data_IF_392768449189
#
_entry.id   IF_392768449189
#
_cell.length_a   1.000
_cell.length_b   1.000
_cell.length_c   1.000
_cell.angle_alpha   90.00
_cell.angle_beta   90.00
_cell.angle_gamma   90.00
#
_symmetry.space_group_name_H-M   'P 1'
#
loop_
_entity.id
_entity.type
_entity.pdbx_description
1 polymer ?
#
# COMPACT_ATOMS: atom_id res chain seq x y z
N UNK A 1 -37.57 -25.63 33.39
CA UNK A 1 -36.87 -25.55 34.66
C UNK A 1 -35.35 -26.40 34.60
N UNK A 2 -34.89 -27.05 33.94
CA UNK A 2 -33.83 -26.27 32.52
C UNK A 2 -33.44 -27.76 31.72
N UNK A 3 -33.74 -27.26 30.58
CA UNK A 3 -33.31 -27.61 29.35
C UNK A 3 -31.43 -27.37 29.38
N UNK A 4 -30.58 -27.99 29.34
CA UNK A 4 -29.37 -28.29 29.26
C UNK A 4 -28.80 -28.44 27.99
N UNK A 5 -28.43 -27.20 26.76
CA UNK A 5 -28.08 -26.93 26.02
C UNK A 5 -26.81 -26.83 26.37
N UNK A 6 -25.91 -28.04 26.33
CA UNK A 6 -25.05 -28.23 25.86
C UNK A 6 -24.23 -28.48 24.88
N UNK A 7 -23.99 -26.88 23.66
CA UNK A 7 -23.73 -26.53 22.71
C UNK A 7 -22.28 -26.77 23.03
N UNK A 8 -21.55 -27.88 22.79
CA UNK A 8 -19.73 -27.78 23.11
C UNK A 8 -19.97 -27.33 21.18
N UNK A 9 -18.74 -27.01 20.70
CA UNK A 9 -18.26 -26.50 19.62
C UNK A 9 -18.61 -27.47 19.04
N UNK A 10 -19.05 -27.52 17.26
CA UNK A 10 -19.39 -28.44 16.21
C UNK A 10 -18.10 -28.27 15.61
N UNK A 11 -16.96 -29.36 15.50
CA UNK A 11 -16.04 -29.42 14.93
C UNK A 11 -16.44 -30.35 13.23
N UNK A 12 -16.94 -29.23 12.40
CA UNK A 12 -17.05 -29.86 10.67
C UNK A 12 -15.70 -30.21 10.68
N UNK A 13 -15.52 -31.73 9.71
CA UNK A 13 -13.85 -31.86 9.34
C UNK A 13 -14.40 -31.18 8.18
N UNK A 14 -12.86 -30.90 7.84
CA UNK A 14 -12.36 -30.66 6.64
C UNK A 14 -12.47 -31.49 5.51
N UNK A 15 -13.33 -31.20 4.73
CA UNK A 15 -14.11 -32.29 3.70
C UNK A 15 -13.67 -31.20 2.73
N UNK A 16 -12.41 -31.93 1.74
CA UNK A 16 -12.52 -30.57 0.56
C UNK A 16 -13.96 -31.10 -0.09
N UNK A 17 -14.12 -29.66 -0.61
CA UNK A 17 -15.20 -29.10 -0.99
C UNK A 17 -15.59 -29.92 -2.23
N UNK A 18 -16.67 -30.58 -2.47
CA UNK A 18 -16.86 -31.29 -4.09
C UNK A 18 -17.89 -30.91 -4.67
N UNK A 19 -18.36 -29.63 -4.49
CA UNK A 19 -18.62 -28.39 -5.78
C UNK A 19 -18.40 -26.90 -5.25
N UNK A 20 -17.81 -26.29 -6.36
CA UNK A 20 -17.29 -25.18 -6.65
C UNK A 20 -18.37 -24.69 -7.59
N UNK A 21 -18.88 -23.77 -7.43
CA UNK A 21 -19.98 -22.56 -7.57
C UNK A 21 -18.96 -21.72 -8.88
N UNK A 22 -19.47 -21.90 -10.34
CA UNK A 22 -18.97 -20.78 -11.59
C UNK A 22 -19.84 -19.53 -11.23
N UNK A 23 -19.29 -18.30 -11.08
CA UNK A 23 -20.16 -17.37 -10.83
C UNK A 23 -20.17 -16.79 -12.71
N UNK A 24 -21.09 -15.87 -12.88
CA UNK A 24 -21.63 -16.21 -13.97
C UNK A 24 -20.48 -14.66 -14.68
N UNK A 25 -19.63 -14.82 -16.22
CA UNK A 25 -18.84 -14.35 -16.79
C UNK A 25 -19.60 -12.95 -16.92
N UNK A 26 -20.69 -12.58 -16.65
CA UNK A 26 -21.44 -11.22 -16.99
C UNK A 26 -21.24 -10.33 -15.64
N UNK A 27 -20.53 -10.81 -14.83
CA UNK A 27 -21.07 -10.61 -13.28
C UNK A 27 -19.73 -9.88 -13.37
N UNK A 28 -19.80 -8.67 -13.21
CA UNK A 28 -19.06 -6.72 -13.11
C UNK A 28 -18.22 -6.59 -11.46
N UNK A 29 -19.36 -6.92 -10.71
CA UNK A 29 -18.52 -6.73 -9.33
C UNK A 29 -19.09 -7.50 -7.83
N UNK A 30 -18.38 -8.16 -7.24
CA UNK A 30 -18.74 -9.42 -6.29
C UNK A 30 -18.71 -7.97 -5.14
N UNK A 31 -19.22 -7.68 -4.43
CA UNK A 31 -19.30 -7.14 -2.92
C UNK A 31 -20.09 -8.17 -1.93
N UNK A 32 -18.64 -8.33 -0.85
CA UNK A 32 -19.00 -9.02 0.02
C UNK A 32 -18.41 -8.82 1.38
N UNK A 33 -19.59 -8.34 2.48
CA UNK A 33 -19.54 -7.42 3.53
C UNK A 33 -19.78 -8.43 5.05
N UNK A 34 -18.69 -8.75 5.68
CA UNK A 34 -18.96 -9.80 6.78
C UNK A 34 -17.66 -10.01 7.52
N UNK A 35 -17.84 -11.33 8.65
CA UNK A 35 -16.41 -11.44 9.37
C UNK A 35 -15.66 -12.33 7.96
N UNK A 36 -14.29 -12.19 8.71
CA UNK A 36 -12.81 -12.62 7.65
C UNK A 36 -13.02 -13.83 7.74
N UNK A 37 -13.40 -14.69 8.30
CA UNK A 37 -13.92 -16.13 8.55
C UNK A 37 -14.63 -16.94 7.66
N UNK A 38 -16.15 -15.77 7.18
CA UNK A 38 -16.92 -16.31 6.72
C UNK A 38 -16.75 -15.61 5.09
N UNK A 39 -16.43 -15.02 4.71
CA UNK A 39 -15.56 -14.32 3.41
C UNK A 39 -14.88 -15.40 3.04
N UNK A 40 -13.68 -16.40 3.79
CA UNK A 40 -12.46 -16.88 3.40
C UNK A 40 -13.27 -18.24 3.52
N UNK A 41 -14.24 -18.82 4.10
CA UNK A 41 -15.19 -19.91 3.64
C UNK A 41 -15.83 -20.03 1.90
N UNK A 42 -16.56 -18.77 2.00
CA UNK A 42 -17.20 -18.70 1.02
C UNK A 42 -16.30 -18.48 -0.12
N UNK A 43 -15.40 -18.25 -0.54
CA UNK A 43 -14.07 -17.86 -1.32
C UNK A 43 -13.27 -19.88 -1.80
N UNK A 44 -13.85 -20.19 -0.79
CA UNK A 44 -13.55 -21.66 -1.16
C UNK A 44 -14.07 -22.70 -2.32
N UNK A 45 -16.19 -21.78 -1.83
CA UNK A 45 -17.13 -22.51 -2.57
C UNK A 45 -17.67 -22.00 -4.03
N UNK A 46 -16.49 -20.58 -4.35
CA UNK A 46 -17.00 -19.87 -5.49
C UNK A 46 -15.60 -19.25 -6.56
N UNK A 47 -16.22 -19.67 -7.39
CA UNK A 47 -14.94 -19.43 -8.75
C UNK A 47 -15.51 -18.22 -9.43
N UNK A 48 -14.65 -16.94 -8.67
CA UNK A 48 -14.71 -15.43 -9.13
C UNK A 48 -14.20 -15.13 -10.70
N UNK A 49 -14.56 -14.87 -11.61
CA UNK A 49 -14.04 -14.51 -13.18
C UNK A 49 -13.02 -13.48 -12.39
N UNK A 50 -12.12 -13.76 -13.71
CA UNK A 50 -10.98 -12.76 -13.63
C UNK A 50 -11.48 -11.29 -13.76
N UNK A 51 -12.47 -11.23 -14.44
CA UNK A 51 -13.21 -9.93 -15.25
C UNK A 51 -14.21 -9.07 -14.50
N UNK A 52 -14.18 -10.01 -13.04
CA UNK A 52 -14.99 -9.34 -11.64
C UNK A 52 -14.27 -8.51 -11.19
N UNK A 53 -14.70 -7.58 -10.54
CA UNK A 53 -14.08 -6.72 -9.40
C UNK A 53 -14.26 -7.28 -8.18
N UNK A 54 -13.95 -7.34 -7.43
CA UNK A 54 -13.68 -7.91 -6.07
C UNK A 54 -13.77 -7.22 -4.86
N UNK A 55 -14.95 -7.12 -4.28
CA UNK A 55 -15.19 -5.78 -2.90
C UNK A 55 -15.11 -6.85 -2.01
N UNK A 56 -14.22 -6.47 -0.92
CA UNK A 56 -14.32 -7.19 0.22
C UNK A 56 -14.17 -6.21 1.38
N UNK A 57 -15.05 -5.83 2.02
CA UNK A 57 -15.22 -5.67 2.83
C UNK A 57 -15.67 -6.20 4.50
N UNK A 58 -14.17 -6.29 5.78
CA UNK A 58 -14.33 -7.53 6.61
C UNK A 58 -13.78 -7.07 7.82
N UNK A 59 -14.82 -7.56 8.73
CA UNK A 59 -14.37 -7.48 10.49
C UNK A 59 -13.56 -8.35 10.05
N UNK A 60 -12.62 -7.92 11.38
CA UNK A 60 -11.99 -9.25 11.82
C UNK A 60 -12.09 -9.51 13.23
N UNK A 61 -12.83 -8.97 13.88
CA UNK A 61 -13.67 -9.59 15.40
C UNK A 61 -14.52 -10.63 14.94
N UNK A 62 -14.53 -11.36 14.76
CA UNK A 62 -15.57 -12.60 14.27
C UNK A 62 -15.76 -13.05 15.63
N UNK A 63 -17.31 -13.71 15.12
CA UNK A 63 -17.81 -15.15 16.35
C UNK A 63 -16.87 -16.11 16.20
N UNK A 64 -15.71 -16.35 15.03
CA UNK A 64 -14.72 -17.70 14.75
C UNK A 64 -13.41 -17.21 15.17
N UNK A 65 -12.96 -16.09 15.13
CA UNK A 65 -11.34 -15.87 15.64
C UNK A 65 -11.15 -15.51 17.06
N UNK A 66 -11.00 -16.21 17.89
CA UNK A 66 -10.56 -15.79 19.24
C UNK A 66 -9.17 -15.08 19.69
N UNK A 67 -8.12 -15.39 18.59
CA UNK A 67 -6.72 -14.98 18.56
C UNK A 67 -6.17 -13.88 17.73
N UNK A 68 -5.43 -12.86 17.89
CA UNK A 68 -4.95 -11.96 16.95
C UNK A 68 -4.41 -12.95 15.61
N UNK A 69 -3.35 -14.20 16.13
CA UNK A 69 -2.74 -14.80 15.12
C UNK A 69 -4.04 -15.65 14.23
N UNK A 70 -4.59 -16.20 14.68
CA UNK A 70 -6.01 -16.77 13.74
C UNK A 70 -6.50 -15.46 12.80
N UNK A 71 -6.93 -14.24 13.21
CA UNK A 71 -7.39 -13.18 12.14
C UNK A 71 -6.53 -13.09 11.19
N UNK A 72 -5.02 -13.00 11.92
CA UNK A 72 -3.82 -12.56 10.47
C UNK A 72 -4.05 -13.75 9.66
N UNK A 73 -4.11 -14.74 9.89
CA UNK A 73 -3.74 -16.32 9.35
C UNK A 73 -4.69 -16.17 8.05
N UNK A 74 -6.09 -15.90 8.64
CA UNK A 74 -7.49 -16.05 7.67
C UNK A 74 -7.50 -14.78 6.72
N UNK A 75 -6.94 -13.59 7.69
CA UNK A 75 -6.71 -12.47 6.25
C UNK A 75 -5.76 -12.62 5.62
N UNK A 76 -4.65 -13.56 5.85
CA UNK A 76 -3.71 -13.35 4.53
C UNK A 76 -4.10 -14.63 3.70
N UNK A 77 -4.97 -15.57 3.83
CA UNK A 77 -5.64 -16.78 3.53
C UNK A 77 -6.67 -15.95 2.35
N UNK A 78 -7.42 -15.30 2.82
CA UNK A 78 -8.79 -14.71 2.29
C UNK A 78 -7.62 -13.75 1.15
N UNK A 79 -6.93 -13.38 1.18
CA UNK A 79 -6.25 -12.19 0.37
C UNK A 79 -5.44 -13.07 -0.61
N UNK A 80 -4.97 -14.07 -0.41
CA UNK A 80 -3.98 -15.01 -0.98
C UNK A 80 -5.18 -15.58 -2.28
N UNK A 81 -6.57 -15.52 -2.14
CA UNK A 81 -7.53 -16.29 -3.26
C UNK A 81 -8.34 -15.26 -3.59
N UNK A 82 -8.05 -14.28 -3.71
CA UNK A 82 -8.19 -12.72 -4.35
C UNK A 82 -7.73 -13.43 -5.71
N UNK A 83 -8.68 -13.45 -7.26
CA UNK A 83 -8.28 -14.05 -7.96
C UNK A 83 -6.93 -12.86 -8.51
N UNK A 84 -5.80 -13.71 -8.55
CA UNK A 84 -4.49 -13.23 -9.30
C UNK A 84 -4.46 -14.14 -10.12
N UNK A 85 -4.14 -13.68 -12.20
CA UNK A 85 -3.14 -14.56 -12.35
C UNK A 85 -2.13 -14.69 -11.99
N UNK A 86 -1.27 -16.20 -10.98
CA UNK A 86 -0.22 -16.33 -10.59
C UNK A 86 0.92 -15.98 -11.02
N UNK A 87 0.46 -15.43 -12.41
CA UNK A 87 2.03 -14.63 -13.22
C UNK A 87 1.66 -13.43 -13.84
N UNK A 88 0.38 -12.65 -13.51
CA UNK A 88 0.51 -11.24 -13.94
C UNK A 88 0.38 -10.25 -12.45
N UNK A 89 1.81 -9.43 -12.53
CA UNK A 89 1.36 -8.93 -11.02
C UNK A 89 0.73 -7.75 -11.42
N UNK A 90 0.12 -7.26 -9.86
CA UNK A 90 -1.10 -6.08 -9.83
C UNK A 90 0.03 -5.01 -10.32
N UNK A 91 -0.79 -4.36 -11.08
CA UNK A 91 0.25 -2.88 -12.09
C UNK A 91 0.32 -1.99 -10.78
N UNK A 92 -0.99 -1.48 -10.37
CA UNK A 92 -1.06 -0.24 -9.78
C UNK A 92 -1.76 -0.97 -7.90
N UNK A 93 -1.18 -0.07 -7.42
CA UNK A 93 -1.28 -0.66 -5.69
C UNK A 93 -2.31 0.68 -5.22
N UNK A 94 -3.12 0.95 -4.34
CA UNK A 94 -3.70 2.20 -3.65
C UNK A 94 -3.64 1.70 -2.65
N UNK A 95 -3.52 2.62 -1.51
CA UNK A 95 -3.51 2.92 -0.54
C UNK A 95 -4.06 4.23 0.11
N UNK A 96 -5.74 3.77 0.68
CA UNK A 96 -6.24 5.29 0.44
C UNK A 96 -6.17 5.24 2.43
N UNK A 97 -6.20 4.11 2.93
CA UNK A 97 -5.99 4.46 4.65
C UNK A 97 -5.10 2.92 4.84
N UNK A 98 -4.33 3.09 5.71
CA UNK A 98 -4.11 1.85 6.68
C UNK A 98 -4.67 0.34 6.79
N UNK A 99 -6.43 0.87 6.42
CA UNK A 99 -7.04 -0.57 6.60
C UNK A 99 -7.89 -1.04 5.12
N UNK A 100 -7.51 0.15 4.06
CA UNK A 100 -7.99 -0.06 2.54
C UNK A 100 -7.29 -0.06 1.75
N UNK A 101 -6.89 -1.13 0.82
CA UNK A 101 -6.09 -1.09 -0.42
C UNK A 101 -7.19 -1.57 -1.56
N UNK A 102 -6.94 -0.94 -2.69
CA UNK A 102 -7.12 -0.89 -3.88
C UNK A 102 -6.20 -1.93 -5.63
N UNK A 103 -6.64 -2.18 -5.96
CA UNK A 103 -5.69 -2.77 -6.97
C UNK A 103 -6.23 -2.83 -8.35
N UNK A 104 -5.66 -2.31 -9.24
CA UNK A 104 -6.00 -2.77 -10.88
C UNK A 104 -5.02 -3.28 -11.77
N UNK A 105 -5.34 -3.61 -12.65
CA UNK A 105 -4.71 -4.53 -14.00
C UNK A 105 -3.47 -4.03 -14.85
N UNK A 106 -3.56 -2.97 -14.86
CA UNK A 106 -2.96 -1.87 -16.05
C UNK A 106 -1.88 -0.89 -15.28
N UNK A 107 -0.76 -0.85 -15.73
CA UNK A 107 0.07 0.06 -15.24
C UNK A 107 0.30 1.05 -16.71
N UNK A 108 -0.18 2.26 -16.29
CA UNK A 108 0.22 3.34 -17.01
C UNK A 108 0.34 4.71 -16.42
N UNK A 109 1.75 4.88 -16.77
CA UNK A 109 2.59 6.18 -16.09
C UNK A 109 1.20 7.53 -15.73
N UNK A 110 1.52 7.58 -14.58
CA UNK A 110 1.06 8.46 -14.48
C UNK A 110 1.14 9.67 -13.45
N UNK A 111 1.95 10.91 -13.82
CA UNK A 111 2.60 12.03 -13.27
C UNK A 111 1.15 12.30 -11.88
N UNK A 112 -0.35 12.62 -12.51
CA UNK A 112 -1.36 13.54 -11.78
C UNK A 112 -2.70 12.78 -11.98
N UNK A 113 -2.94 11.88 -12.76
CA UNK A 113 -3.89 11.61 -13.02
C UNK A 113 -4.85 10.20 -12.56
N UNK A 114 -5.82 10.00 -11.74
CA UNK A 114 -6.28 8.86 -11.36
C UNK A 114 -7.31 8.28 -12.28
N UNK A 115 -8.34 9.07 -13.32
CA UNK A 115 -9.18 8.10 -14.13
C UNK A 115 -8.27 7.75 -15.24
N UNK A 116 -7.39 7.53 -15.76
CA UNK A 116 -6.53 6.62 -16.16
C UNK A 116 -6.10 4.96 -15.85
N UNK A 117 -6.71 4.89 -14.24
CA UNK A 117 -6.19 3.44 -14.08
C UNK A 117 -6.96 2.65 -14.85
N UNK A 118 -6.51 1.43 -15.08
CA UNK A 118 -7.32 0.62 -15.65
C UNK A 118 -8.50 -0.30 -14.92
N UNK A 119 -8.79 -1.98 -15.56
CA UNK A 119 -9.59 -2.48 -14.92
C UNK A 119 -9.04 -2.73 -13.21
N UNK A 120 -10.11 -2.29 -12.38
CA UNK A 120 -10.01 -2.53 -10.74
C UNK A 120 -10.46 -4.01 -10.67
N UNK A 121 -9.72 -4.83 -9.87
CA UNK A 121 -9.23 -6.44 -9.64
C UNK A 121 -9.71 -6.18 -8.22
N UNK A 122 -9.53 -4.99 -7.21
CA UNK A 122 -9.53 -5.60 -5.89
C UNK A 122 -9.97 -4.09 -5.48
N UNK A 123 -11.09 -4.14 -4.16
CA UNK A 123 -11.24 -3.46 -3.34
C UNK A 123 -11.33 -3.76 -1.75
N UNK A 124 -10.14 -4.17 -1.14
CA UNK A 124 -10.21 -4.53 0.23
C UNK A 124 -9.91 -3.68 1.59
N UNK A 125 -11.22 -3.56 2.13
CA UNK A 125 -11.10 -2.83 3.90
C UNK A 125 -10.95 -3.89 4.78
N UNK A 126 -10.56 -3.63 5.86
CA UNK A 126 -11.10 -3.90 6.90
C UNK A 126 -11.32 -3.29 8.37
N UNK A 127 -11.84 -3.55 8.99
CA UNK A 127 -11.99 -3.24 10.57
C UNK A 127 -11.86 -3.73 11.84
N UNK A 128 -11.33 -3.27 12.50
CA UNK A 128 -10.42 -3.73 13.87
C UNK A 128 -11.51 -2.32 15.15
N UNK A 129 -12.13 -3.21 15.56
CA UNK A 129 -12.65 -2.71 16.97
C UNK A 129 -11.23 -1.71 17.26
N UNK A 130 -11.85 -0.43 18.18
CA UNK A 130 -11.26 0.10 19.44
C UNK A 130 -10.35 -0.12 20.16
N UNK A 131 -10.66 -1.55 20.73
CA UNK A 131 -10.03 -2.18 21.88
C UNK A 131 -8.40 -2.03 21.46
N UNK A 132 -8.02 -3.05 20.29
CA UNK A 132 -7.01 -3.25 19.82
C UNK A 132 -6.73 -2.21 18.96
N UNK A 133 -6.16 -0.73 19.90
CA UNK A 133 -5.32 0.56 19.40
C UNK A 133 -4.01 -0.09 18.72
N UNK A 134 -3.57 -1.07 18.39
CA UNK A 134 -1.99 -1.26 18.21
C UNK A 134 -1.45 -1.77 16.66
N UNK A 135 -2.50 -2.99 16.07
CA UNK A 135 -2.09 -3.94 15.20
C UNK A 135 -2.57 -2.98 13.49
N UNK A 136 -2.75 -1.93 13.06
CA UNK A 136 -3.29 -2.05 11.96
C UNK A 136 -2.53 -2.09 11.28
N UNK A 137 -0.29 -2.10 11.45
CA UNK A 137 0.12 -2.26 10.79
C UNK A 137 0.27 -3.42 10.31
N UNK A 138 0.08 -4.49 11.60
CA UNK A 138 0.42 -5.58 11.19
C UNK A 138 -0.86 -6.63 10.04
N UNK A 139 -1.58 -6.10 10.41
CA UNK A 139 -3.20 -6.41 9.51
C UNK A 139 -2.28 -6.05 8.61
N UNK A 140 -2.43 -4.77 8.16
CA UNK A 140 -2.00 -3.93 6.54
C UNK A 140 -0.69 -5.31 6.43
N UNK A 141 0.15 -5.85 6.68
CA UNK A 141 1.04 -6.59 6.18
C UNK A 141 0.80 -7.68 6.08
N UNK A 142 -0.45 -8.32 6.38
CA UNK A 142 -0.73 -9.72 6.04
C UNK A 142 -1.77 -9.02 4.70
N UNK A 143 -2.49 -8.52 4.83
CA UNK A 143 -2.69 -8.30 3.47
C UNK A 143 -2.16 -8.23 2.68
N UNK A 144 -0.91 -7.54 2.92
CA UNK A 144 0.23 -7.34 1.75
C UNK A 144 1.21 -8.43 1.22
N UNK A 145 1.21 -9.34 2.57
CA UNK A 145 1.59 -10.60 2.03
C UNK A 145 0.73 -11.53 1.11
N UNK A 146 -0.38 -11.53 1.57
CA UNK A 146 -1.61 -12.84 0.64
C UNK A 146 -1.46 -11.86 -0.56
N UNK A 147 -1.74 -10.91 -0.90
CA UNK A 147 -1.77 -10.15 -2.12
C UNK A 147 -0.36 -10.14 -3.06
N UNK A 148 0.62 -10.42 -2.26
CA UNK A 148 2.16 -10.57 -2.88
C UNK A 148 2.20 -9.69 -3.95
N UNK A 149 2.67 -8.12 -3.08
CA UNK A 149 2.97 -7.28 -3.14
C UNK A 149 4.56 -6.85 -4.76
N UNK A 150 5.19 -8.00 -4.81
CA UNK A 150 6.77 -7.52 -5.03
C UNK A 150 6.28 -7.14 -6.26
N UNK A 151 5.60 -7.28 -6.96
CA UNK A 151 5.58 -7.06 -8.66
C UNK A 151 4.59 -5.70 -9.11
N UNK A 152 4.54 -4.72 -8.02
CA UNK A 152 3.90 -4.07 -8.21
C UNK A 152 4.28 -2.92 -9.05
N UNK A 153 4.31 -2.54 -9.90
CA UNK A 153 4.87 -1.36 -10.61
C UNK A 153 4.55 0.31 -10.04
N UNK A 154 3.03 0.48 -9.55
CA UNK A 154 3.21 1.64 -9.18
C UNK A 154 2.30 1.72 -8.07
N UNK A 155 2.92 2.67 -7.11
CA UNK A 155 2.09 2.77 -5.58
C UNK A 155 1.92 4.07 -5.70
N UNK A 156 0.28 3.98 -5.08
CA UNK A 156 -0.14 5.65 -4.50
C UNK A 156 -0.63 5.56 -3.19
N UNK A 157 0.05 5.88 -2.39
CA UNK A 157 -0.51 6.50 -0.95
C UNK A 157 -0.85 7.85 -0.66
N UNK A 158 -2.13 7.37 -0.61
CA UNK A 158 -3.22 8.44 -0.24
C UNK A 158 -4.47 8.78 0.80
N UNK A 159 -3.72 9.56 2.00
CA UNK A 159 -4.27 9.41 2.93
C UNK A 159 -3.76 8.70 3.77
N UNK A 160 -2.90 7.90 3.80
CA UNK A 160 -2.85 7.40 4.58
C UNK A 160 -2.80 7.88 6.43
N UNK A 161 -3.16 7.43 6.82
CA UNK A 161 -2.64 7.43 8.31
C UNK A 161 -1.49 7.21 8.91
N UNK A 162 -1.18 8.02 10.11
CA UNK A 162 0.61 7.43 10.58
C UNK A 162 0.96 6.49 10.94
N UNK A 163 1.85 5.70 9.69
CA UNK A 163 2.49 4.58 10.01
C UNK A 163 3.73 4.97 10.33
N UNK A 164 3.85 4.36 11.23
CA UNK A 164 5.38 4.27 11.82
C UNK A 164 6.45 3.74 11.06
N UNK A 165 7.96 4.16 11.10
CA UNK A 165 8.87 4.23 9.96
C UNK A 165 9.48 2.54 9.99
N UNK A 166 8.97 2.13 10.99
CA UNK A 166 9.55 0.63 10.94
C UNK A 166 8.65 -0.24 10.29
N UNK A 167 7.05 0.20 10.32
CA UNK A 167 5.75 -0.92 10.05
C UNK A 167 6.19 -0.46 8.39
N UNK A 168 5.96 0.96 7.95
CA UNK A 168 5.90 1.17 6.61
C UNK A 168 7.54 0.65 5.98
N UNK A 169 8.19 0.37 6.86
CA UNK A 169 9.14 -0.47 5.96
C UNK A 169 8.74 -2.04 5.87
N UNK A 170 8.73 -2.26 7.37
CA UNK A 170 8.16 -3.86 6.91
C UNK A 170 7.06 -4.15 5.54
N UNK A 171 5.79 -2.98 5.37
CA UNK A 171 4.98 -3.43 4.60
C UNK A 171 5.49 -3.43 3.15
N UNK A 172 6.28 -2.16 2.69
CA UNK A 172 6.87 -1.77 1.47
C UNK A 172 8.12 -2.37 0.69
N UNK A 173 8.92 -2.55 1.92
CA UNK A 173 10.29 -2.86 1.50
C UNK A 173 10.77 -4.10 0.51
N UNK A 174 9.57 -4.76 0.20
CA UNK A 174 9.44 -5.88 -0.52
C UNK A 174 8.99 -5.47 -2.10
N UNK A 175 8.26 -4.56 -2.27
CA UNK A 175 8.23 -4.17 -3.51
C UNK A 175 9.59 -3.91 -4.60
N UNK A 176 9.71 -4.73 -5.29
CA UNK A 176 11.30 -4.74 -5.85
C UNK A 176 10.75 -4.16 -7.32
N UNK A 177 9.73 -4.20 -7.79
CA UNK A 177 9.45 -4.23 -9.09
C UNK A 177 8.67 -2.56 -9.18
N UNK A 178 8.54 -1.85 -7.94
CA UNK A 178 7.94 -0.47 -8.24
C UNK A 178 8.91 0.35 -9.00
N UNK A 179 8.29 1.37 -9.83
CA UNK A 179 8.64 2.11 -11.00
C UNK A 179 8.08 3.32 -10.75
N UNK A 180 7.07 4.00 -9.95
CA UNK A 180 6.48 4.80 -10.02
C UNK A 180 5.63 4.97 -8.12
N UNK A 181 5.95 6.10 -7.49
CA UNK A 181 5.77 5.94 -6.54
C UNK A 181 4.87 7.63 -6.19
N UNK A 182 3.12 7.86 -5.95
CA UNK A 182 2.59 8.99 -5.81
C UNK A 182 2.50 8.73 -4.12
N UNK A 183 2.70 10.18 -3.82
CA UNK A 183 2.42 10.28 -2.23
C UNK A 183 2.32 11.79 -1.89
N UNK A 184 1.28 11.77 -0.40
CA UNK A 184 0.87 12.51 0.15
C UNK A 184 2.05 13.23 1.42
N UNK A 185 0.89 14.14 1.34
CA UNK A 185 2.22 15.12 3.14
C UNK A 185 2.70 13.81 4.09
N UNK A 186 1.38 12.67 4.45
CA UNK A 186 1.82 11.78 5.60
C UNK A 186 2.83 11.21 5.38
N UNK A 187 2.82 10.37 4.48
CA UNK A 187 3.80 9.25 3.99
C UNK A 187 5.35 9.90 3.30
N UNK A 188 5.61 11.34 3.20
CA UNK A 188 6.62 11.73 2.25
C UNK A 188 8.19 11.81 3.24
N UNK A 189 7.77 12.27 4.65
CA UNK A 189 9.45 11.41 5.48
C UNK A 189 9.85 10.07 5.44
N UNK A 190 8.73 9.50 5.28
CA UNK A 190 8.49 8.04 5.38
C UNK A 190 9.22 7.26 4.16
N UNK A 191 8.65 7.70 2.75
CA UNK A 191 9.21 7.31 1.35
C UNK A 191 11.10 8.19 0.87
N UNK A 192 10.82 9.61 1.62
CA UNK A 192 12.36 9.86 1.09
C UNK A 192 12.96 9.09 1.69
N UNK A 193 12.85 8.48 3.42
CA UNK A 193 13.90 7.86 3.70
C UNK A 193 14.06 6.41 3.14
N UNK A 194 13.14 5.64 2.42
CA UNK A 194 13.04 4.28 1.99
C UNK A 194 14.17 5.04 0.38
N UNK A 195 13.76 5.59 0.09
CA UNK A 195 14.39 6.36 -1.44
C UNK A 195 15.45 6.72 -1.19
N UNK A 196 16.18 7.17 -0.09
CA UNK A 196 17.24 8.23 0.11
C UNK A 196 18.47 7.42 1.17
N UNK A 197 18.15 6.40 1.92
CA UNK A 197 19.25 5.48 3.03
C UNK A 197 20.19 5.22 2.45
N UNK A 198 21.32 5.62 3.13
CA UNK A 198 22.50 5.70 3.29
C UNK A 198 23.09 4.85 4.58
N UNK A 199 22.14 4.60 5.38
CA UNK A 199 22.67 4.45 7.14
C UNK A 199 22.29 2.88 7.55
N UNK A 200 22.08 2.04 6.02
CA UNK A 200 22.40 0.65 7.21
C UNK A 200 23.39 0.13 7.53
N UNK A 201 24.72 1.17 6.70
CA UNK A 201 26.01 0.46 7.04
C UNK A 201 26.44 0.97 8.37
N UNK A 202 25.56 1.99 9.14
CA UNK A 202 25.63 2.97 10.16
C UNK A 202 24.65 1.64 11.64
N UNK A 203 23.64 1.73 10.79
CA UNK A 203 22.93 0.72 12.11
C UNK A 203 23.77 -0.39 12.25
N UNK A 204 24.37 -1.32 11.46
CA UNK A 204 24.67 -2.19 10.93
C UNK A 204 26.22 -2.46 12.07
N UNK A 205 26.89 -1.51 12.36
CA UNK A 205 27.77 -1.39 12.81
C UNK A 205 27.57 -0.69 14.73
N UNK A 206 26.59 -0.63 14.77
CA UNK A 206 26.12 -0.52 16.13
C UNK A 206 25.13 -0.94 16.38
N UNK A 207 24.42 -2.26 15.88
CA UNK A 207 23.51 -3.20 16.16
C UNK A 207 23.89 -4.55 15.56
N UNK A 208 24.99 -5.16 15.92
CA UNK A 208 25.20 -6.68 15.04
C UNK A 208 24.28 -7.74 14.92
N UNK A 209 23.65 -7.36 15.75
CA UNK A 209 22.39 -8.36 15.89
C UNK A 209 20.80 -8.07 15.42
N UNK A 210 21.49 -6.85 14.38
CA UNK A 210 20.40 -6.70 13.40
C UNK A 210 20.63 -7.37 12.47
N UNK A 211 19.51 -7.96 12.42
CA UNK A 211 19.14 -9.09 10.94
C UNK A 211 18.17 -7.91 9.80
N UNK A 212 18.98 -7.55 9.03
CA UNK A 212 18.46 -7.32 7.56
C UNK A 212 17.90 -8.42 6.78
N UNK A 213 17.21 -8.91 7.20
CA UNK A 213 16.21 -9.43 6.09
C UNK A 213 15.21 -9.16 4.91
N UNK A 214 16.18 -8.84 4.32
CA UNK A 214 15.98 -8.03 2.72
C UNK A 214 16.17 -6.68 2.37
N UNK A 215 18.15 -6.73 2.90
CA UNK A 215 17.81 -5.03 1.49
C UNK A 215 19.72 -4.92 1.48
N UNK A 216 19.99 -4.63 0.63
CA UNK A 216 21.73 -4.17 0.60
C UNK A 216 21.17 -2.79 0.64
N UNK A 217 22.42 -2.51 0.71
CA UNK A 217 23.07 -0.81 0.92
C UNK A 217 22.73 0.22 -0.40
N UNK A 218 21.58 0.98 -0.43
CA UNK A 218 20.72 2.04 -1.51
C UNK A 218 19.80 1.50 -1.61
N UNK A 219 18.43 2.95 -1.74
CA UNK A 219 17.23 2.67 -2.00
C UNK A 219 16.50 1.78 -1.98
N UNK A 220 15.60 1.13 -1.58
CA UNK A 220 15.08 -0.09 -1.27
C UNK A 220 14.39 -0.26 -2.71
N UNK A 221 13.52 0.87 -3.23
CA UNK A 221 13.20 0.53 -4.43
C UNK A 221 14.10 1.16 -5.98
N UNK A 222 15.05 -0.02 -6.65
CA UNK A 222 16.07 0.74 -7.13
C UNK A 222 15.69 0.78 -8.39
N UNK A 223 14.65 0.68 -8.80
CA UNK A 223 14.01 0.62 -10.15
C UNK A 223 12.95 2.24 -10.42
N UNK A 224 12.99 2.19 -8.95
CA UNK A 224 12.36 3.54 -8.66
C UNK A 224 12.54 4.62 -9.96
N UNK A 225 11.85 4.82 -11.08
CA UNK A 225 12.04 5.47 -12.31
C UNK A 225 11.22 7.21 -12.35
N UNK A 226 9.78 7.45 -11.39
CA UNK A 226 9.17 8.26 -11.47
C UNK A 226 8.63 8.82 -9.98
N UNK A 227 8.45 9.55 -9.33
CA UNK A 227 8.29 10.69 -8.32
C UNK A 227 7.00 11.84 -8.25
N UNK A 228 6.03 11.36 -7.69
CA UNK A 228 5.19 12.45 -7.62
C UNK A 228 4.78 12.17 -5.93
N UNK A 229 4.60 14.26 -5.58
CA UNK A 229 5.02 14.56 -4.03
C UNK A 229 3.40 15.76 -4.22
N UNK A 230 2.43 15.02 -3.64
CA UNK A 230 1.07 16.20 -3.32
C UNK A 230 1.26 16.83 -1.56
N UNK A 231 1.68 17.82 -1.53
CA UNK A 231 2.04 17.99 -0.34
C UNK A 231 1.98 19.82 0.30
N UNK A 232 1.92 19.91 1.18
CA UNK A 232 2.10 22.02 1.53
C UNK A 232 3.53 22.36 1.49
N UNK A 233 3.80 23.59 0.91
CA UNK A 233 4.81 24.09 0.80
C UNK A 233 5.64 24.25 1.83
N UNK A 234 4.95 24.25 3.23
CA UNK A 234 5.78 24.35 4.39
C UNK A 234 6.26 23.04 4.94
N UNK A 235 5.66 21.95 4.51
CA UNK A 235 5.92 20.85 4.73
C UNK A 235 7.09 20.42 3.52
N UNK A 236 6.96 20.72 2.42
CA UNK A 236 7.54 20.66 1.08
C UNK A 236 9.40 20.68 1.44
N UNK A 237 9.26 22.23 2.64
CA UNK A 237 10.64 23.27 2.38
C UNK A 237 11.22 22.35 3.93
N UNK A 238 10.72 21.88 4.54
CA UNK A 238 11.24 21.50 5.53
C UNK A 238 11.83 19.94 5.58
N UNK A 239 10.95 19.16 4.29
CA UNK A 239 11.81 18.15 3.79
C UNK A 239 12.84 17.84 2.07
N UNK A 240 12.80 19.19 1.98
CA UNK A 240 13.85 19.47 0.85
C UNK A 240 15.17 19.39 1.21
N UNK A 241 15.95 19.07 2.45
CA UNK A 241 17.37 18.79 2.21
C UNK A 241 17.04 17.38 2.32
N UNK A 242 16.05 16.46 2.72
CA UNK A 242 16.35 14.63 2.74
C UNK A 242 15.68 14.56 1.76
N UNK A 243 14.71 15.36 0.29
CA UNK A 243 14.52 15.08 -1.19
C UNK A 243 15.95 15.31 -2.15
N UNK A 244 16.01 15.90 -1.41
CA UNK A 244 17.74 16.71 -2.30
C UNK A 244 18.66 15.63 -2.03
N UNK A 245 18.96 15.22 -0.97
CA UNK A 245 19.93 13.97 -0.32
C UNK A 245 19.93 12.93 -1.00
N UNK A 246 18.03 12.51 -0.89
CA UNK A 246 17.88 11.21 -1.68
C UNK A 246 18.16 11.16 -2.94
N UNK A 247 17.86 12.06 -3.59
CA UNK A 247 18.12 12.17 -5.14
C UNK A 247 19.53 12.25 -5.21
N UNK A 248 20.52 13.30 -4.77
CA UNK A 248 21.92 12.94 -5.11
C UNK A 248 22.60 11.38 -4.39
N UNK A 249 21.99 10.82 -3.92
CA UNK A 249 22.38 9.50 -3.51
C UNK A 249 22.17 8.56 -4.45
N UNK A 250 20.99 8.34 -5.29
CA UNK A 250 20.09 7.68 -6.02
C UNK A 250 21.11 7.73 -7.35
N UNK A 251 21.43 9.15 -7.65
CA UNK A 251 22.44 9.69 -8.70
C UNK A 251 23.79 8.72 -8.71
N UNK A 252 24.66 8.90 -7.51
CA UNK A 252 25.92 8.50 -6.71
C UNK A 252 26.15 6.95 -7.07
N UNK A 253 24.81 6.43 -7.06
CA UNK A 253 24.13 5.13 -7.56
C UNK A 253 23.77 4.32 -8.94
N UNK A 254 23.93 5.59 -9.81
CA UNK A 254 23.24 5.29 -10.69
C UNK A 254 21.75 4.69 -10.72
N UNK A 255 21.02 5.03 -10.20
CA UNK A 255 19.34 4.40 -9.92
C UNK A 255 18.71 5.81 -10.02
N UNK A 256 18.96 6.43 -11.09
CA UNK A 256 18.52 7.98 -11.25
C UNK A 256 16.74 7.97 -11.07
N UNK A 257 16.21 9.04 -10.51
CA UNK A 257 14.99 9.79 -10.32
C UNK A 257 14.97 9.87 -12.13
N UNK A 258 13.86 9.66 -13.03
CA UNK A 258 14.11 10.38 -14.43
C UNK A 258 12.93 11.03 -14.47
N UNK A 259 11.72 11.42 -13.30
CA UNK A 259 10.98 12.07 -13.49
C UNK A 259 10.56 12.54 -12.14
N UNK A 260 9.96 13.82 -12.00
CA UNK A 260 9.83 14.41 -10.66
C UNK A 260 8.51 15.05 -10.60
N UNK A 261 7.43 15.15 -10.41
CA UNK A 261 6.21 15.53 -10.38
C UNK A 261 6.14 16.73 -8.92
N UNK A 262 5.91 17.60 -8.09
CA UNK A 262 5.83 18.20 -7.17
C UNK A 262 4.27 19.33 -7.23
N UNK A 263 3.01 18.78 -6.87
CA UNK A 263 2.01 19.37 -6.34
C UNK A 263 1.96 19.81 -5.09
N UNK A 264 1.77 21.06 -5.20
CA UNK A 264 1.62 21.67 -3.70
C UNK A 264 0.93 23.04 -3.46
N UNK A 265 -0.09 23.43 -2.57
CA UNK A 265 -1.19 24.05 -1.91
C UNK A 265 -0.82 25.70 -2.68
N UNK A 266 0.20 25.96 -2.43
CA UNK A 266 0.98 27.10 -3.03
C UNK A 266 2.05 27.32 -2.95
N UNK A 267 2.94 28.29 -3.54
CA UNK A 267 4.33 28.40 -4.05
C UNK A 267 4.31 29.73 -4.50
N UNK A 268 5.32 30.45 -3.60
CA UNK A 268 5.97 31.86 -4.06
C UNK A 268 6.73 31.75 -5.63
N UNK A 269 6.38 31.91 -6.25
CA UNK A 269 6.57 32.06 -7.75
C UNK A 269 8.58 32.33 -7.96
N UNK A 270 8.73 33.69 -7.29
CA UNK A 270 10.54 33.31 -7.56
C UNK A 270 10.92 32.22 -6.94
N UNK A 271 10.59 31.20 -5.80
CA UNK A 271 10.84 30.12 -5.50
C UNK A 271 10.79 29.05 -6.47
N UNK A 272 9.94 28.85 -7.37
CA UNK A 272 9.88 27.85 -7.88
C UNK A 272 10.78 27.84 -8.68
N UNK A 273 11.34 28.64 -9.69
CA UNK A 273 12.41 28.57 -10.81
C UNK A 273 13.95 27.91 -9.71
N UNK A 274 14.08 28.52 -8.60
CA UNK A 274 15.03 28.25 -7.77
C UNK A 274 15.34 26.64 -7.24
N UNK A 275 13.82 26.35 -7.30
CA UNK A 275 13.76 24.92 -6.46
C UNK A 275 13.26 24.01 -7.91
N UNK A 276 13.02 24.15 -9.12
CA UNK A 276 13.61 23.27 -10.18
C UNK A 276 15.14 23.34 -11.07
N UNK A 277 15.13 24.72 -10.65
CA UNK A 277 16.90 24.36 -10.61
C UNK A 277 18.16 23.45 -10.02
N UNK A 278 17.60 23.65 -8.98
CA UNK A 278 18.12 22.66 -8.01
C UNK A 278 17.77 21.06 -8.30
N UNK A 279 16.69 20.89 -8.62
CA UNK A 279 16.26 19.88 -8.64
C UNK A 279 16.29 18.75 -9.95
N UNK A 280 16.80 20.12 -11.03
CA UNK A 280 17.19 19.64 -12.65
C UNK A 280 19.13 18.92 -12.49
N UNK A 281 19.12 19.42 -11.01
CA UNK A 281 20.86 18.85 -10.99
C UNK A 281 20.79 17.11 -10.93
N UNK A 282 19.54 16.69 -10.47
CA UNK A 282 19.56 15.30 -10.41
C UNK A 282 18.64 14.51 -11.17
N UNK A 283 17.50 15.40 -11.83
CA UNK A 283 16.19 14.89 -12.51
C UNK A 283 16.06 15.06 -13.62
N UNK A 284 15.90 14.43 -14.59
CA UNK A 284 15.72 15.02 -15.95
C UNK A 284 14.56 16.50 -16.62
N UNK A 285 13.21 15.58 -15.84
CA UNK A 285 11.99 15.91 -15.95
C UNK A 285 11.63 16.01 -14.51
N UNK A 286 11.21 17.64 -14.15
CA UNK A 286 11.27 18.39 -13.27
C UNK A 286 9.47 19.01 -13.19
N UNK A 287 8.59 19.22 -12.71
CA UNK A 287 7.51 19.74 -12.71
C UNK A 287 7.10 20.20 -11.15
N UNK A 288 6.76 21.36 -10.87
CA UNK A 288 6.23 21.91 -9.65
C UNK A 288 4.88 22.68 -10.07
N UNK A 289 3.40 22.12 -9.76
CA UNK A 289 2.50 22.44 -9.68
C UNK A 289 1.92 23.14 -9.12
N UNK A 290 1.22 24.34 -8.91
CA UNK A 290 -0.18 24.89 -7.99
C UNK A 290 -1.15 24.80 -8.44
N UNK A 291 -2.02 24.12 -8.16
CA UNK A 291 -3.52 23.74 -8.73
C UNK A 291 -4.23 25.06 -8.41
N UNK A 292 -4.81 25.86 -9.25
CA UNK A 292 -5.58 27.23 -8.68
C UNK A 292 -7.29 26.65 -8.39
N UNK A 293 -7.42 25.90 -7.86
CA UNK A 293 -8.66 24.99 -7.48
C UNK A 293 -8.37 23.87 -6.31
N UNK A 294 -7.14 23.66 -5.94
CA UNK A 294 -6.92 22.82 -4.65
C UNK A 294 -7.64 23.11 -2.99
N UNK A 295 -8.36 22.94 -3.28
CA UNK A 295 -8.69 23.14 -1.72
C UNK A 295 -8.42 22.02 -0.57
N UNK A 296 -7.40 22.13 -0.29
CA UNK A 296 -6.81 21.80 1.57
C UNK A 296 -7.65 21.45 2.21
N UNK A 297 -8.24 20.54 2.72
CA UNK A 297 -9.40 20.70 3.42
C UNK A 297 -8.98 20.50 5.01
N UNK A 298 -8.72 21.26 5.75
CA UNK A 298 -7.69 21.23 7.15
C UNK A 298 -8.86 20.33 8.36
N UNK A 299 -10.02 20.01 7.54
CA UNK A 299 -10.74 19.51 8.84
C UNK A 299 -11.25 17.87 9.29
N UNK A 300 -9.87 17.48 8.61
CA UNK A 300 -9.70 16.03 8.92
C UNK A 300 -8.44 15.60 9.51
N UNK A 301 -7.83 16.69 10.24
CA UNK A 301 -6.27 16.71 10.85
C UNK A 301 -6.12 16.88 12.26
N UNK A 302 -6.25 15.90 13.18
CA UNK A 302 -6.26 16.20 14.64
C UNK A 302 -5.71 14.85 14.87
#
# INVERSE_FOLDING_TARGET
MEDDLDGGPVYYEDVAPTHVLQLPDSLKELKLDDEVAAVDRMLEYVMVPLTTTLRLEVTLQGYWERTREERIAKLVALCSKIPGARHIPLATLEFSSISRMVGWERYKPHSLDRDDLGHRRFDVSFDVDDEDKGPHSQYTRAVASGLDFRGTACLILDHCDHIGEADFFCIFAGMKDLREVSITSCQLKQVLGMVGIQSWKDRLRKEPNFVPAIAGPGALWPVLETMTIKTSYSLLMQCWPTLLRALEHRSKWRIDIKSLAIVVDSFPRDHIERCKADLKRFVRKVSIDVPHDWKWDPKHHH
#
